data_IF_350266915088
#
_entry.id   IF_350266915088
#
_cell.length_a   1.000
_cell.length_b   1.000
_cell.length_c   1.000
_cell.angle_alpha   90.00
_cell.angle_beta   90.00
_cell.angle_gamma   90.00
#
_symmetry.space_group_name_H-M   'P 1'
#
loop_
_entity.id
_entity.type
_entity.pdbx_description
1 polymer ?
#
# COMPACT_ATOMS: atom_id res chain seq x y z
N UNK A 1 16.03 23.19 -9.80
CA UNK A 1 15.20 22.61 -8.71
C UNK A 1 16.56 22.60 -7.93
N UNK A 2 17.86 22.56 -8.04
CA UNK A 2 19.01 22.29 -6.93
C UNK A 2 19.25 24.03 -6.76
N UNK A 3 19.37 24.38 -7.71
CA UNK A 3 20.19 26.20 -7.52
C UNK A 3 18.95 26.81 -7.10
N UNK A 4 17.27 26.68 -7.06
CA UNK A 4 16.41 27.07 -6.41
C UNK A 4 16.27 27.01 -4.87
N UNK A 5 16.63 25.64 -4.41
CA UNK A 5 16.55 24.48 -3.41
C UNK A 5 17.62 25.32 -2.14
N UNK A 6 18.72 25.43 -3.03
CA UNK A 6 20.31 26.11 -2.29
C UNK A 6 19.58 27.24 -2.21
N UNK A 7 18.80 28.14 -2.77
CA UNK A 7 18.83 29.94 -2.73
C UNK A 7 17.95 29.83 -2.10
N UNK A 8 16.85 29.43 -1.53
CA UNK A 8 15.88 29.23 -0.66
C UNK A 8 16.51 29.20 0.54
N UNK A 9 17.27 28.06 1.19
CA UNK A 9 17.82 27.46 2.11
C UNK A 9 18.99 29.24 2.78
N UNK A 10 19.83 29.33 1.21
CA UNK A 10 20.58 30.42 1.95
C UNK A 10 20.11 31.53 2.30
N UNK A 11 18.96 32.20 2.04
CA UNK A 11 18.14 33.34 2.19
C UNK A 11 17.44 33.14 3.56
N UNK A 12 17.18 31.94 4.30
CA UNK A 12 16.63 31.50 5.37
C UNK A 12 17.58 31.44 6.54
N UNK A 13 18.64 31.34 5.87
CA UNK A 13 19.78 30.90 7.00
C UNK A 13 20.21 32.59 7.23
N UNK A 14 20.40 33.38 6.17
CA UNK A 14 20.91 35.04 6.39
C UNK A 14 19.54 35.33 7.76
N UNK A 15 18.97 35.05 7.07
CA UNK A 15 17.31 35.81 7.56
C UNK A 15 17.69 35.71 9.31
N UNK A 16 17.82 34.24 9.68
CA UNK A 16 17.71 33.43 10.89
C UNK A 16 18.81 34.50 11.62
N UNK A 17 20.44 34.27 11.21
CA UNK A 17 21.39 35.27 11.65
C UNK A 17 21.31 36.48 11.61
N UNK A 18 20.64 37.05 10.78
CA UNK A 18 20.52 38.16 11.24
C UNK A 18 19.32 38.92 12.32
N UNK A 19 18.33 38.25 12.50
CA UNK A 19 17.94 38.03 13.56
C UNK A 19 18.24 37.71 15.02
N UNK A 20 19.52 36.58 14.78
CA UNK A 20 20.04 36.59 15.74
C UNK A 20 21.08 37.66 16.43
N UNK A 21 21.94 38.89 15.42
CA UNK A 21 22.93 39.68 15.71
C UNK A 21 21.98 40.73 16.33
N UNK A 22 20.60 41.41 15.22
CA UNK A 22 20.17 41.73 15.96
C UNK A 22 19.55 41.85 17.30
N UNK A 23 18.70 40.95 17.73
CA UNK A 23 18.72 40.46 19.18
C UNK A 23 19.53 40.75 20.27
N UNK A 24 20.96 39.99 19.66
CA UNK A 24 22.10 39.78 20.37
C UNK A 24 23.00 41.24 20.99
N UNK A 25 22.16 42.67 20.24
CA UNK A 25 22.38 43.94 20.14
C UNK A 25 21.13 44.74 21.33
N UNK A 26 20.12 43.53 21.55
CA UNK A 26 19.31 44.06 22.61
C UNK A 26 18.05 44.91 22.03
N UNK A 27 18.36 44.55 20.99
CA UNK A 27 16.74 44.98 19.89
C UNK A 27 15.77 43.86 20.29
N UNK A 28 14.40 44.24 20.46
CA UNK A 28 13.08 43.20 20.14
C UNK A 28 13.07 42.75 18.97
N UNK A 29 13.15 41.50 18.50
CA UNK A 29 12.54 41.03 17.15
C UNK A 29 11.46 40.26 17.40
N UNK A 30 10.62 40.10 18.75
CA UNK A 30 10.09 39.46 19.23
C UNK A 30 8.63 39.01 18.07
N UNK A 31 8.68 40.34 17.93
CA UNK A 31 7.16 40.56 16.67
C UNK A 31 7.38 39.73 15.13
N UNK A 32 8.67 40.00 14.85
CA UNK A 32 9.51 39.52 13.53
C UNK A 32 9.23 38.00 13.82
N UNK A 33 10.09 37.67 15.22
CA UNK A 33 9.89 36.52 15.01
C UNK A 33 8.75 35.40 15.29
N UNK A 34 7.62 36.25 15.66
CA UNK A 34 6.37 35.53 15.84
C UNK A 34 5.81 35.61 14.51
N UNK A 35 5.90 36.49 13.79
CA UNK A 35 5.39 36.27 11.94
C UNK A 35 5.98 35.34 11.31
N UNK A 36 7.67 35.25 11.07
CA UNK A 36 7.78 34.51 10.65
C UNK A 36 7.57 32.62 11.35
N UNK A 37 8.02 32.56 12.42
CA UNK A 37 6.82 31.23 12.89
C UNK A 37 5.98 30.63 12.56
N UNK A 38 4.59 31.74 12.69
CA UNK A 38 3.74 31.58 11.87
C UNK A 38 3.34 31.00 10.14
N UNK A 39 4.41 31.63 9.18
CA UNK A 39 4.62 31.63 7.79
C UNK A 39 5.13 30.41 8.09
N UNK A 40 6.16 30.10 8.80
CA UNK A 40 6.54 28.40 8.70
C UNK A 40 5.35 27.29 9.04
N UNK A 41 4.72 27.99 10.20
CA UNK A 41 3.47 26.89 10.10
C UNK A 41 2.78 26.49 8.82
N UNK A 42 2.60 27.89 8.37
CA UNK A 42 1.71 27.81 7.01
C UNK A 42 2.12 26.94 5.93
N UNK A 43 3.54 27.59 5.94
CA UNK A 43 4.34 26.12 4.94
C UNK A 43 4.25 24.97 5.19
N UNK A 44 4.90 24.45 6.57
CA UNK A 44 4.75 23.36 7.00
C UNK A 44 3.40 22.52 6.57
N UNK A 45 2.36 23.09 6.77
CA UNK A 45 0.99 22.83 6.59
C UNK A 45 1.04 22.53 5.33
N UNK A 46 0.95 23.18 4.60
CA UNK A 46 1.26 23.09 3.16
C UNK A 46 1.87 22.10 2.40
N UNK A 47 3.37 22.02 2.86
CA UNK A 47 3.91 20.59 2.45
C UNK A 47 3.66 19.40 3.00
N UNK A 48 2.81 19.37 4.21
CA UNK A 48 2.97 18.22 4.81
C UNK A 48 2.59 16.66 3.84
N UNK A 49 1.56 16.85 3.02
CA UNK A 49 0.69 15.57 2.84
C UNK A 49 2.34 14.98 1.29
N UNK A 50 3.48 15.81 1.12
CA UNK A 50 4.31 15.84 0.20
C UNK A 50 5.49 15.06 1.17
N UNK A 51 5.44 15.45 2.20
CA UNK A 51 6.54 15.08 3.48
C UNK A 51 5.64 13.89 4.12
N UNK A 52 4.84 13.68 4.62
CA UNK A 52 4.09 12.35 4.51
C UNK A 52 4.11 11.28 3.34
N UNK A 53 4.63 11.58 2.17
CA UNK A 53 4.43 10.50 1.16
C UNK A 53 5.90 9.84 1.10
N UNK A 54 6.59 11.36 1.23
CA UNK A 54 8.38 10.76 1.27
C UNK A 54 8.52 9.91 2.18
N UNK A 55 7.89 10.21 3.69
CA UNK A 55 8.35 9.84 4.82
C UNK A 55 7.46 7.93 4.46
N UNK A 56 6.47 8.00 4.43
CA UNK A 56 5.92 6.77 3.46
C UNK A 56 6.91 5.81 2.66
N UNK A 57 7.34 6.41 1.43
CA UNK A 57 8.52 5.97 0.90
C UNK A 57 9.56 5.33 1.15
N UNK A 58 10.21 5.87 2.26
CA UNK A 58 11.16 5.65 2.97
C UNK A 58 10.87 4.55 3.86
N UNK A 59 10.02 4.75 4.24
CA UNK A 59 9.32 3.47 5.56
C UNK A 59 9.16 1.96 4.58
N UNK A 60 8.43 2.34 3.79
CA UNK A 60 8.06 1.10 2.73
C UNK A 60 9.55 0.48 2.16
N UNK A 61 10.24 1.34 1.98
CA UNK A 61 11.94 0.25 1.29
C UNK A 61 12.85 -0.13 2.46
N UNK A 62 12.66 0.42 3.53
CA UNK A 62 13.63 0.16 5.13
C UNK A 62 12.71 -1.40 5.19
N UNK A 63 11.46 -1.02 5.68
CA UNK A 63 10.69 -2.21 5.97
C UNK A 63 9.94 -3.56 4.86
N UNK A 64 10.11 -3.10 3.91
CA UNK A 64 9.70 -3.90 3.05
C UNK A 64 8.65 -4.87 3.12
N UNK A 65 7.14 -4.40 3.11
CA UNK A 65 6.39 -5.56 3.29
C UNK A 65 5.77 -6.01 1.98
N UNK A 66 6.21 -5.64 0.83
CA UNK A 66 6.65 -6.09 -0.48
C UNK A 66 7.62 -5.62 -1.14
N UNK A 67 7.59 -5.86 -2.34
CA UNK A 67 8.79 -6.11 -3.38
C UNK A 67 8.13 -5.61 -4.56
N UNK A 68 9.31 -5.36 -5.75
CA UNK A 68 8.72 -5.20 -7.43
C UNK A 68 8.26 -6.81 -7.55
N UNK A 69 7.45 -6.73 -8.39
CA UNK A 69 6.62 -8.10 -8.78
C UNK A 69 5.74 -8.49 -7.95
N UNK A 70 5.30 -8.38 -6.58
CA UNK A 70 4.66 -8.71 -5.54
C UNK A 70 3.01 -8.68 -6.46
N UNK A 71 2.33 -9.18 -6.33
CA UNK A 71 0.59 -9.04 -6.08
C UNK A 71 0.25 -8.79 -5.11
N UNK A 72 -0.36 -7.85 -4.64
CA UNK A 72 -0.71 -6.57 -3.57
C UNK A 72 -2.17 -6.20 -3.52
N UNK A 73 -2.93 -6.27 -2.28
CA UNK A 73 -4.24 -5.65 -2.40
C UNK A 73 -4.27 -4.23 -1.27
N UNK A 74 -4.01 -3.47 -1.81
CA UNK A 74 -4.00 -1.72 -0.91
C UNK A 74 -4.79 -0.66 -0.83
N UNK A 75 -4.70 0.12 -0.16
CA UNK A 75 -6.25 1.07 -0.11
C UNK A 75 -7.73 1.19 -1.24
N UNK A 76 -7.94 -0.14 -1.47
CA UNK A 76 -8.57 -0.64 -2.18
C UNK A 76 -8.62 -0.90 -3.99
N UNK A 77 -7.16 -0.54 -4.03
CA UNK A 77 -7.01 -1.75 -5.21
C UNK A 77 -6.11 -2.86 -5.22
N UNK A 78 -5.84 -3.87 -6.28
CA UNK A 78 -4.69 -5.05 -6.55
C UNK A 78 -4.43 -5.04 -7.71
N UNK A 79 -3.37 -5.22 -7.58
CA UNK A 79 -2.43 -5.54 -8.37
C UNK A 79 -0.87 -6.09 -8.22
N UNK A 80 0.05 -6.23 -9.34
CA UNK A 80 1.29 -6.45 -9.48
C UNK A 80 1.81 -4.76 -9.13
N UNK A 81 2.99 -4.59 -8.19
CA UNK A 81 3.85 -3.83 -7.59
C UNK A 81 4.41 -3.29 -9.11
N UNK A 82 4.66 -2.67 -9.47
CA UNK A 82 5.65 -2.17 -10.90
C UNK A 82 6.68 -1.83 -10.44
N UNK A 83 6.87 -0.51 -9.35
CA UNK A 83 7.89 0.35 -9.06
C UNK A 83 7.41 1.04 -7.76
N UNK A 84 8.58 1.02 -6.70
CA UNK A 84 8.25 1.49 -5.55
C UNK A 84 9.01 3.22 -5.66
N UNK A 85 8.19 4.15 -5.86
CA UNK A 85 8.86 5.80 -5.71
C UNK A 85 9.32 6.16 -4.29
N UNK A 86 9.77 7.34 -4.53
CA UNK A 86 9.90 8.30 -2.93
C UNK A 86 8.70 8.28 -2.79
N UNK A 87 7.38 8.86 -3.36
CA UNK A 87 6.33 9.20 -3.07
C UNK A 87 5.02 8.90 -3.61
N UNK A 88 5.63 7.41 -4.23
CA UNK A 88 4.71 6.75 -4.98
C UNK A 88 4.60 5.25 -5.01
N UNK A 89 4.19 4.47 -5.37
CA UNK A 89 3.95 3.09 -5.49
C UNK A 89 3.38 3.20 -7.19
N UNK A 90 3.73 2.18 -8.14
CA UNK A 90 2.71 1.66 -9.43
C UNK A 90 2.14 0.73 -9.05
N UNK A 91 0.95 0.67 -8.82
CA UNK A 91 0.80 -1.39 -9.28
C UNK A 91 0.09 -0.72 -10.50
N UNK A 92 -0.09 -2.18 -10.96
CA UNK A 92 -0.59 -3.14 -12.80
C UNK A 92 -1.98 -3.92 -11.72
N UNK A 93 -2.90 -3.39 -12.69
CA UNK A 93 -4.23 -4.35 -12.23
C UNK A 93 -4.11 -5.02 -13.03
N UNK A 94 -4.83 -6.31 -13.23
CA UNK A 94 -4.98 -7.30 -14.04
C UNK A 94 -5.26 -6.89 -15.22
N UNK A 95 -6.68 -5.85 -15.17
CA UNK A 95 -6.95 -5.55 -16.82
C UNK A 95 -6.13 -4.46 -16.91
N UNK A 96 -5.11 -4.49 -16.92
CA UNK A 96 -3.52 -3.72 -17.55
C UNK A 96 -3.62 -2.14 -17.42
N UNK A 97 -4.40 -1.30 -16.08
CA UNK A 97 -4.66 -0.03 -15.61
C UNK A 97 -3.24 0.21 -14.68
N UNK A 98 -2.47 1.29 -14.87
CA UNK A 98 -1.65 1.58 -13.68
C UNK A 98 -2.52 2.35 -12.81
N UNK A 99 -2.38 2.25 -11.41
CA UNK A 99 -2.52 2.71 -10.63
C UNK A 99 -1.63 3.44 -9.88
N UNK A 100 -1.53 4.71 -9.50
CA UNK A 100 -0.17 5.36 -8.20
C UNK A 100 -0.88 5.16 -7.14
N UNK A 101 -0.39 4.68 -6.35
CA UNK A 101 -0.80 5.10 -4.50
C UNK A 101 0.22 5.92 -4.08
N UNK A 102 -0.04 6.72 -3.28
CA UNK A 102 0.95 7.79 -2.41
C UNK A 102 1.33 6.76 -1.45
N UNK A 103 2.60 7.06 -1.27
CA UNK A 103 2.90 6.07 -0.03
C UNK A 103 2.94 6.52 1.31
N UNK A 104 2.46 7.32 1.51
CA UNK A 104 1.91 7.74 2.71
C UNK A 104 0.86 7.49 3.36
N UNK A 105 -0.07 7.12 2.29
CA UNK A 105 -1.62 6.71 2.63
C UNK A 105 -1.22 5.16 2.74
N UNK A 106 -0.22 4.41 2.08
CA UNK A 106 0.01 3.36 1.47
C UNK A 106 0.88 2.58 3.03
N UNK A 107 1.94 3.29 3.20
CA UNK A 107 2.52 3.04 4.56
C UNK A 107 1.29 2.91 5.67
N UNK A 108 0.17 3.62 5.82
CA UNK A 108 -0.61 3.72 7.29
C UNK A 108 -1.78 2.27 6.96
N UNK A 109 -2.03 2.29 5.79
CA UNK A 109 -2.37 1.34 5.14
C UNK A 109 -2.90 -0.21 5.72
N UNK A 110 -3.68 -1.11 5.48
CA UNK A 110 -3.19 -2.51 5.18
C UNK A 110 -2.92 -3.12 3.88
N UNK A 111 -1.84 -3.51 3.86
CA UNK A 111 -1.56 -4.08 2.78
C UNK A 111 -2.09 -5.81 2.88
N UNK A 112 -1.99 -6.55 1.75
CA UNK A 112 -2.68 -7.99 1.81
C UNK A 112 -1.58 -8.18 0.65
N UNK A 113 -0.63 -9.16 1.20
CA UNK A 113 0.62 -9.34 -0.05
C UNK A 113 0.28 -10.98 -0.17
N UNK A 114 -0.25 -10.84 -1.57
CA UNK A 114 -0.27 -12.51 -2.13
C UNK A 114 0.61 -13.13 -2.46
N UNK A 115 1.98 -12.57 -2.61
CA UNK A 115 3.40 -13.14 -3.52
C UNK A 115 4.48 -13.57 -2.05
N UNK A 116 4.12 -13.28 -1.08
CA UNK A 116 4.74 -13.21 0.21
C UNK A 116 5.54 -14.52 0.81
N UNK A 117 3.92 -15.32 0.90
CA UNK A 117 3.84 -16.69 1.32
C UNK A 117 4.08 -17.82 -0.61
N UNK A 118 4.66 -18.82 -0.39
CA UNK A 118 4.86 -19.76 -1.39
C UNK A 118 3.31 -20.36 -1.62
N UNK A 119 3.10 -20.74 -0.10
CA UNK A 119 1.63 -21.37 -0.28
C UNK A 119 0.31 -20.62 -0.09
N UNK A 120 -0.40 -20.48 -0.97
CA UNK A 120 -2.10 -20.00 -0.53
C UNK A 120 -3.38 -21.27 -0.57
N UNK A 121 -3.89 -20.93 0.31
CA UNK A 121 -5.66 -21.59 0.52
C UNK A 121 -5.94 -20.81 -1.07
N UNK A 122 -6.83 -21.56 -1.63
CA UNK A 122 -7.52 -21.22 -2.86
C UNK A 122 -9.24 -21.97 -2.01
N UNK A 123 -10.54 -20.83 -2.29
CA UNK A 123 -11.66 -21.25 -1.74
C UNK A 123 -12.12 -21.15 -2.97
N UNK A 124 -12.96 -22.54 -3.33
CA UNK A 124 -13.53 -22.49 -4.81
C UNK A 124 -14.86 -22.78 -4.55
N UNK A 125 -16.07 -22.00 -5.54
CA UNK A 125 -17.36 -22.63 -4.50
C UNK A 125 -17.92 -22.89 -6.29
N UNK A 126 -18.31 -24.26 -6.34
CA UNK A 126 -18.98 -24.87 -6.60
C UNK A 126 -21.03 -25.30 -7.09
N UNK A 127 -21.91 -24.62 -7.48
CA UNK A 127 -22.82 -25.08 -7.24
C UNK A 127 -23.57 -26.15 -8.31
N UNK A 128 -23.96 -26.90 -7.90
CA UNK A 128 -25.00 -28.29 -8.27
C UNK A 128 -26.68 -27.98 -8.36
N UNK A 129 -27.17 -28.76 -9.01
CA UNK A 129 -28.40 -28.87 -8.90
C UNK A 129 -29.08 -29.60 -7.49
N UNK A 130 -30.04 -29.59 -6.95
CA UNK A 130 -30.87 -30.51 -6.19
C UNK A 130 -30.96 -31.93 -6.14
N UNK A 131 -31.00 -31.95 -7.70
CA UNK A 131 -31.53 -32.94 -8.49
C UNK A 131 -30.16 -33.87 -8.71
N UNK A 132 -28.80 -33.36 -8.47
CA UNK A 132 -27.70 -34.07 -8.80
C UNK A 132 -27.12 -34.66 -7.75
N UNK A 133 -26.19 -35.86 -8.13
CA UNK A 133 -26.00 -36.66 -7.08
C UNK A 133 -24.50 -35.99 -6.63
N UNK A 134 -24.46 -35.36 -5.14
CA UNK A 134 -23.73 -34.79 -4.61
C UNK A 134 -21.75 -35.86 -4.34
N UNK A 135 -22.20 -36.86 -4.01
CA UNK A 135 -20.96 -37.95 -3.91
C UNK A 135 -20.30 -38.01 -5.36
N UNK A 136 -21.08 -37.81 -6.08
CA UNK A 136 -20.67 -37.98 -7.72
C UNK A 136 -19.93 -36.45 -7.94
N UNK A 137 -20.30 -35.48 -7.67
CA UNK A 137 -19.54 -34.10 -7.80
C UNK A 137 -18.55 -34.42 -6.70
N UNK A 138 -18.58 -34.45 -5.73
CA UNK A 138 -17.27 -34.39 -5.18
C UNK A 138 -16.39 -35.28 -5.66
N UNK A 139 -16.62 -36.95 -6.32
CA UNK A 139 -15.26 -37.81 -5.93
C UNK A 139 -14.96 -36.93 -7.47
N UNK A 140 -15.59 -35.84 -8.59
CA UNK A 140 -15.27 -35.54 -9.16
C UNK A 140 -13.90 -34.47 -9.07
N UNK A 141 -14.84 -33.61 -8.29
CA UNK A 141 -14.00 -32.12 -7.59
C UNK A 141 -12.51 -33.25 -7.19
N UNK A 142 -13.03 -33.80 -6.34
CA UNK A 142 -11.28 -35.11 -5.91
C UNK A 142 -10.35 -34.90 -6.64
N UNK A 143 -11.13 -35.89 -7.84
CA UNK A 143 -10.29 -36.08 -9.00
C UNK A 143 -9.09 -35.20 -9.60
N UNK A 144 -10.83 -33.99 -10.30
CA UNK A 144 -9.11 -32.94 -10.68
C UNK A 144 -8.64 -32.41 -9.94
N UNK A 145 -8.56 -32.12 -8.08
CA UNK A 145 -7.80 -31.55 -7.37
C UNK A 145 -6.12 -33.08 -7.89
N UNK A 146 -6.82 -34.05 -7.49
CA UNK A 146 -5.45 -34.94 -7.65
C UNK A 146 -4.55 -34.93 -9.08
N UNK A 147 -5.55 -34.41 -10.11
CA UNK A 147 -4.66 -34.24 -11.17
C UNK A 147 -4.13 -33.38 -10.80
N UNK A 148 -4.05 -32.46 -10.66
CA UNK A 148 -3.52 -30.83 -10.73
C UNK A 148 -1.85 -30.81 -10.10
N UNK A 149 -0.91 -30.77 -10.27
CA UNK A 149 0.46 -31.01 -10.23
C UNK A 149 0.31 -29.67 -9.02
N UNK A 150 -0.38 -28.54 -9.10
CA UNK A 150 0.10 -27.44 -8.32
C UNK A 150 -0.78 -27.62 -7.01
N UNK A 151 -2.03 -28.70 -6.56
CA UNK A 151 -2.73 -28.56 -5.45
C UNK A 151 -1.94 -29.64 -4.73
N UNK A 152 -1.49 -28.92 -3.59
CA UNK A 152 -0.87 -29.53 -3.02
C UNK A 152 -2.19 -31.02 -2.56
N UNK A 153 -0.98 -32.29 -1.75
CA UNK A 153 -1.88 -33.57 -1.17
C UNK A 153 -1.41 -33.57 0.55
N UNK A 154 -0.89 -33.16 1.10
CA UNK A 154 -0.94 -32.60 2.20
C UNK A 154 -0.62 -31.01 2.47
N UNK A 155 -1.37 -30.73 3.37
CA UNK A 155 -2.94 -30.57 3.72
C UNK A 155 -3.59 -31.26 2.30
N UNK A 156 -4.84 -32.01 2.70
CA UNK A 156 -5.46 -33.07 1.41
C UNK A 156 -6.57 -31.71 1.08
N UNK A 157 -6.96 -31.38 -0.12
CA UNK A 157 -8.01 -30.71 -0.43
C UNK A 157 -9.25 -31.08 0.55
N UNK A 158 -10.21 -29.89 0.84
CA UNK A 158 -11.79 -30.40 1.48
C UNK A 158 -12.56 -30.15 0.53
N UNK A 159 -13.08 -31.29 0.37
CA UNK A 159 -14.61 -30.45 -0.68
C UNK A 159 -15.64 -30.89 0.60
N UNK A 160 -16.50 -29.88 0.54
CA UNK A 160 -17.52 -30.02 1.96
C UNK A 160 -18.90 -28.68 1.59
N UNK A 161 -19.79 -28.99 1.79
CA UNK A 161 -21.12 -28.67 1.43
C UNK A 161 -20.73 -27.13 1.83
N UNK A 162 -20.80 -26.09 1.11
CA UNK A 162 -20.36 -24.32 1.72
C UNK A 162 -21.86 -23.95 2.41
N UNK A 163 -22.86 -24.13 1.49
CA UNK A 163 -24.23 -23.36 1.41
C UNK A 163 -25.51 -24.13 0.88
N UNK A 164 -26.84 -24.14 1.41
CA UNK A 164 -27.75 -24.40 0.95
C UNK A 164 -28.44 -23.39 0.24
N UNK A 165 -28.29 -22.95 -0.72
CA UNK A 165 -28.88 -21.56 -1.64
C UNK A 165 -30.16 -22.54 -2.03
N UNK A 166 -31.12 -21.03 -2.55
CA UNK A 166 -32.54 -21.17 -3.00
C UNK A 166 -32.82 -22.63 -4.22
N UNK A 167 -32.07 -22.45 -5.41
CA UNK A 167 -32.19 -23.54 -6.08
C UNK A 167 -30.54 -24.30 -6.04
N UNK A 168 -30.07 -23.94 -5.37
CA UNK A 168 -28.09 -25.02 -5.98
C UNK A 168 -27.77 -25.43 -4.27
N UNK A 169 -27.42 -26.42 -4.25
CA UNK A 169 -26.32 -27.03 -3.17
C UNK A 169 -24.59 -26.14 -3.70
N UNK A 170 -24.31 -25.57 -2.85
CA UNK A 170 -22.87 -25.04 -3.11
C UNK A 170 -21.88 -26.20 -2.28
N UNK A 171 -20.66 -26.44 -3.02
CA UNK A 171 -19.92 -27.29 -2.62
C UNK A 171 -18.22 -26.16 -2.70
#
# INVERSE_FOLDING_TARGET
>A
IYKTVSYVVKVGLKVLVVLGLISYVGIDTSAITALIASLGVGVGLAINGTLSNFAGGVLILITRPFKDDDYIQACGYEGTVEDIRICHTRLRTTDNKVVYLPNGKLSTSEVVNFSEKDLRRVDLKFSISYSDDFEKAKTIIRKVCDANELVLKDPEPSVRVSAQSSSSIDI
#
